data_IF_280184520997
#
_entry.id   IF_280184520997
#
_cell.length_a   1.000
_cell.length_b   1.000
_cell.length_c   1.000
_cell.angle_alpha   90.00
_cell.angle_beta   90.00
_cell.angle_gamma   90.00
#
_symmetry.space_group_name_H-M   'P 1'
#
loop_
_entity.id
_entity.type
_entity.pdbx_description
1 polymer ?
#
# COMPACT_ATOMS: atom_id res chain seq x y z
N UNK A 1 14.57 -65.03 -9.27
CA UNK A 1 14.64 -63.60 -8.48
C UNK A 1 13.57 -62.33 -9.82
N UNK A 2 12.43 -62.06 -9.32
CA UNK A 2 11.55 -61.55 -9.68
C UNK A 2 11.51 -59.72 -9.06
N UNK A 3 12.14 -59.01 -9.79
CA UNK A 3 12.27 -57.77 -9.20
C UNK A 3 10.64 -57.00 -9.28
N UNK A 4 10.20 -56.88 -8.13
CA UNK A 4 9.00 -56.15 -8.02
C UNK A 4 9.18 -54.44 -9.07
N UNK A 5 9.06 -54.17 -9.65
CA UNK A 5 8.72 -52.43 -10.31
C UNK A 5 7.55 -51.83 -9.26
N UNK A 6 7.86 -51.40 -8.31
CA UNK A 6 7.21 -50.53 -8.01
C UNK A 6 6.56 -49.20 -8.92
N UNK A 7 5.48 -49.16 -10.25
CA UNK A 7 5.08 -48.15 -10.27
C UNK A 7 4.78 -47.07 -9.39
N UNK A 8 5.51 -46.37 -9.35
CA UNK A 8 5.05 -44.66 -8.11
C UNK A 8 4.19 -44.11 -9.52
N UNK A 9 2.62 -44.29 -9.84
CA UNK A 9 2.06 -43.25 -10.51
C UNK A 9 1.46 -41.92 -9.92
N UNK A 10 2.38 -41.03 -9.74
CA UNK A 10 2.36 -40.12 -8.75
C UNK A 10 1.14 -39.14 -9.30
N UNK A 11 -0.05 -38.86 -9.27
CA UNK A 11 -1.35 -38.39 -9.52
C UNK A 11 -0.20 -37.09 -10.01
N UNK A 12 -0.25 -36.58 -11.44
CA UNK A 12 -0.17 -34.98 -11.42
C UNK A 12 -0.95 -34.74 -11.35
N UNK A 13 -0.97 -33.93 -10.14
CA UNK A 13 -2.18 -32.17 -9.75
C UNK A 13 -1.71 -31.82 -10.90
N UNK A 14 -3.47 -31.14 -11.47
CA UNK A 14 -3.12 -30.24 -12.57
C UNK A 14 -2.19 -28.56 -11.73
N UNK A 15 -1.10 -28.39 -12.31
CA UNK A 15 -0.40 -27.74 -12.17
C UNK A 15 -1.25 -26.21 -12.17
N UNK A 16 -1.61 -25.46 -11.69
CA UNK A 16 -2.48 -23.75 -11.39
C UNK A 16 -1.54 -23.37 -12.41
N UNK A 17 -1.85 -22.95 -13.69
CA UNK A 17 -1.41 -22.17 -14.69
C UNK A 17 -1.01 -20.72 -14.01
N UNK A 18 0.20 -20.39 -14.40
CA UNK A 18 0.39 -18.92 -13.76
C UNK A 18 -0.50 -17.66 -14.30
N UNK A 19 -0.88 -17.11 -13.76
CA UNK A 19 -1.56 -15.88 -14.11
C UNK A 19 -1.29 -14.90 -13.33
N UNK A 20 -1.68 -13.49 -14.14
CA UNK A 20 -1.26 -12.20 -13.78
C UNK A 20 -2.49 -11.35 -13.76
N UNK A 21 -3.06 -10.51 -12.80
CA UNK A 21 -4.47 -9.78 -12.55
C UNK A 21 -3.92 -8.15 -11.94
N UNK A 22 -4.13 -7.65 -12.83
CA UNK A 22 -4.53 -6.23 -12.55
C UNK A 22 -5.61 -5.52 -12.08
N UNK A 23 -4.95 -4.93 -10.87
CA UNK A 23 -6.25 -4.35 -10.22
C UNK A 23 -5.59 -2.83 -9.41
N UNK A 24 -6.40 -1.75 -9.27
CA UNK A 24 -6.35 -0.56 -8.84
C UNK A 24 -7.54 -0.40 -8.81
N UNK A 25 -7.65 1.47 -8.12
CA UNK A 25 -8.60 2.26 -8.08
C UNK A 25 -8.25 3.61 -8.12
N UNK A 26 -9.05 4.54 -8.82
CA UNK A 26 -8.44 5.56 -8.61
C UNK A 26 -9.13 6.40 -7.84
N UNK A 27 -8.20 7.56 -6.57
CA UNK A 27 -9.03 7.71 -5.45
C UNK A 27 -8.74 9.43 -5.41
N UNK A 28 -9.50 10.05 -5.49
CA UNK A 28 -10.07 11.62 -5.21
C UNK A 28 -10.44 12.13 -3.57
N UNK A 29 -9.51 12.98 -3.24
CA UNK A 29 -9.72 13.28 -1.59
C UNK A 29 -10.00 14.77 -2.20
N UNK A 30 -10.97 15.30 -1.51
CA UNK A 30 -11.60 16.49 -1.32
C UNK A 30 -11.57 17.08 -0.01
N UNK A 31 -10.57 17.82 0.57
CA UNK A 31 -11.02 18.85 1.93
C UNK A 31 -11.18 19.97 1.92
N UNK A 32 -11.48 19.99 2.35
CA UNK A 32 -11.68 22.14 2.86
C UNK A 32 -12.14 22.09 4.78
N UNK A 33 -10.76 23.55 4.51
CA UNK A 33 -10.14 23.80 5.75
C UNK A 33 -10.58 25.29 6.28
N UNK A 34 -10.93 25.28 7.64
CA UNK A 34 -11.83 27.10 7.79
C UNK A 34 -10.38 27.43 8.48
N UNK A 35 -9.19 26.81 8.61
CA UNK A 35 -7.93 27.54 8.75
C UNK A 35 -6.79 26.56 7.85
N UNK A 36 -5.49 27.43 7.03
CA UNK A 36 -4.57 26.47 6.67
C UNK A 36 -4.10 25.59 7.77
N UNK A 37 -3.75 24.19 6.81
CA UNK A 37 -3.04 23.04 7.82
C UNK A 37 -1.80 22.60 7.70
N UNK A 38 -0.78 22.32 8.63
CA UNK A 38 -0.07 22.02 8.25
C UNK A 38 0.37 20.64 7.17
N UNK A 39 0.97 20.83 6.28
CA UNK A 39 1.53 19.98 5.06
C UNK A 39 2.70 18.88 5.14
N UNK A 40 2.66 17.50 4.87
CA UNK A 40 3.82 16.84 4.65
C UNK A 40 4.34 16.53 3.01
N UNK A 41 5.46 15.90 3.11
CA UNK A 41 5.50 15.52 1.80
C UNK A 41 5.14 16.45 0.61
N UNK A 42 5.82 17.60 0.30
CA UNK A 42 5.99 18.77 -0.49
C UNK A 42 4.51 18.95 -0.63
N UNK A 43 3.61 19.31 0.50
CA UNK A 43 2.35 20.09 0.68
C UNK A 43 1.53 19.68 0.19
N UNK A 44 1.69 17.97 -0.33
CA UNK A 44 0.26 16.91 -0.74
C UNK A 44 -0.58 16.59 0.40
N UNK A 45 -0.22 16.78 1.41
CA UNK A 45 -0.76 15.89 2.84
C UNK A 45 -0.37 17.07 3.65
N UNK A 46 -1.76 16.83 4.67
CA UNK A 46 -2.40 17.91 5.86
C UNK A 46 -2.61 17.08 6.71
N UNK A 47 -1.82 17.44 7.86
CA UNK A 47 -2.33 16.91 9.17
C UNK A 47 -2.80 17.19 10.54
N UNK A 48 -2.82 18.66 10.62
CA UNK A 48 -2.95 19.87 11.52
C UNK A 48 -3.05 21.07 11.61
N UNK A 49 -4.24 21.79 12.08
CA UNK A 49 -4.01 23.40 11.67
C UNK A 49 -2.89 23.95 12.03
N UNK A 50 -2.78 24.39 10.92
CA UNK A 50 -1.40 25.64 11.88
C UNK A 50 -1.35 26.83 13.01
N UNK A 51 -0.50 27.02 13.55
CA UNK A 51 -0.36 27.11 14.65
C UNK A 51 -0.69 28.99 14.23
N UNK A 52 -1.26 30.01 15.36
CA UNK A 52 -1.57 31.35 14.73
C UNK A 52 -0.16 32.07 14.78
N UNK A 53 -0.59 32.72 13.50
CA UNK A 53 0.63 33.68 13.54
C UNK A 53 0.56 35.08 13.14
N UNK A 54 0.30 35.94 13.92
CA UNK A 54 -0.24 37.47 13.40
C UNK A 54 0.79 37.91 13.08
N UNK A 55 0.16 39.04 11.86
CA UNK A 55 0.87 40.15 11.01
C UNK A 55 1.07 41.58 11.97
N UNK A 56 1.94 42.29 11.24
CA UNK A 56 2.13 43.53 11.81
C UNK A 56 0.60 44.32 12.15
N UNK A 57 -0.51 43.69 11.61
CA UNK A 57 -1.70 44.52 12.06
C UNK A 57 -2.19 43.56 13.28
N UNK A 58 -1.70 42.30 13.81
CA UNK A 58 -2.32 41.63 14.94
C UNK A 58 -3.19 40.57 13.96
N UNK A 59 -3.42 40.61 12.62
CA UNK A 59 -4.07 39.64 11.79
C UNK A 59 -3.68 38.46 12.28
N UNK A 60 -4.28 37.35 12.17
CA UNK A 60 -3.35 35.66 12.02
C UNK A 60 -3.53 35.27 10.88
N UNK A 61 -2.49 35.42 9.79
CA UNK A 61 -2.38 34.75 8.34
C UNK A 61 -2.72 33.47 8.10
N UNK A 62 -2.60 32.29 9.34
CA UNK A 62 -3.13 31.17 8.84
C UNK A 62 -4.05 31.12 9.20
N UNK A 63 -5.32 32.16 9.31
CA UNK A 63 -6.98 31.86 9.55
C UNK A 63 -7.46 32.23 8.32
N UNK A 64 -7.23 31.51 7.15
CA UNK A 64 -7.36 31.62 5.60
C UNK A 64 -8.11 30.10 5.65
N UNK A 65 -9.38 30.05 4.76
CA UNK A 65 -9.89 28.75 4.17
C UNK A 65 -8.86 28.21 3.32
N UNK A 66 -9.12 27.25 3.08
CA UNK A 66 -8.60 26.10 2.55
C UNK A 66 -8.87 25.12 1.44
N UNK A 67 -8.56 24.70 -0.07
CA UNK A 67 -9.73 23.81 -0.23
C UNK A 67 -8.23 22.90 -1.32
N UNK A 68 -8.41 21.50 -0.91
CA UNK A 68 -6.90 20.60 -1.77
C UNK A 68 -7.67 19.82 -2.03
N UNK A 69 -7.31 19.34 -3.44
CA UNK A 69 -7.90 18.21 -4.28
C UNK A 69 -7.02 17.52 -4.56
N UNK A 70 -6.92 15.93 -4.39
CA UNK A 70 -5.69 15.31 -4.20
C UNK A 70 -5.83 13.89 -4.40
N UNK A 71 -5.31 13.46 -5.83
CA UNK A 71 -5.49 12.03 -6.46
C UNK A 71 -4.10 11.03 -6.43
N UNK A 72 -3.52 11.41 -5.71
CA UNK A 72 -2.25 11.14 -5.93
C UNK A 72 -1.49 9.56 -4.89
N UNK A 73 -3.24 9.41 -4.29
CA UNK A 73 -3.21 8.02 -3.43
C UNK A 73 -3.49 7.01 -4.27
N UNK A 74 -4.21 7.52 -5.88
CA UNK A 74 -4.82 6.22 -6.79
C UNK A 74 -3.58 5.52 -6.83
N UNK A 75 -3.98 4.11 -6.84
CA UNK A 75 -3.47 2.59 -6.74
C UNK A 75 -3.24 1.94 -7.94
N UNK A 76 -1.98 1.38 -8.36
CA UNK A 76 -2.02 0.35 -9.33
C UNK A 76 -1.67 -0.90 -8.85
N UNK A 77 -2.10 -2.35 -9.08
CA UNK A 77 -1.01 -3.30 -8.52
C UNK A 77 -1.39 -4.16 -9.69
N UNK A 78 -0.46 -5.29 -9.12
CA UNK A 78 -0.29 -6.47 -10.11
C UNK A 78 -0.46 -7.78 -8.98
N UNK A 79 -1.10 -9.05 -9.43
CA UNK A 79 -1.43 -9.73 -8.39
C UNK A 79 -0.85 -11.02 -9.35
N UNK A 80 0.36 -12.37 -9.20
CA UNK A 80 1.03 -12.71 -9.69
C UNK A 80 1.09 -14.24 -8.80
N UNK A 81 0.00 -14.95 -10.01
CA UNK A 81 0.17 -16.47 -8.78
C UNK A 81 1.06 -17.09 -10.21
N UNK A 82 1.75 -18.00 -9.18
CA UNK A 82 2.92 -18.45 -9.68
C UNK A 82 2.87 -20.26 -9.79
N UNK A 83 3.65 -21.08 -10.33
CA UNK A 83 3.45 -22.19 -10.18
C UNK A 83 3.84 -23.13 -8.95
N UNK A 84 3.09 -23.92 -8.47
CA UNK A 84 3.61 -24.74 -7.26
C UNK A 84 5.27 -25.52 -7.38
N UNK A 85 5.74 -24.62 -5.96
CA UNK A 85 7.51 -25.17 -6.34
C UNK A 85 7.28 -25.72 -4.58
N UNK A 86 8.43 -26.61 -3.92
CA UNK A 86 8.36 -27.13 -2.89
C UNK A 86 7.28 -27.18 -2.22
N UNK A 87 6.01 -27.89 -2.60
CA UNK A 87 4.32 -28.21 -2.47
C UNK A 87 3.74 -26.88 -2.16
N UNK A 88 4.40 -25.82 -2.05
CA UNK A 88 3.53 -24.36 -1.58
C UNK A 88 3.24 -23.83 -2.87
N UNK A 89 1.73 -23.49 -2.50
CA UNK A 89 1.47 -22.44 -3.70
C UNK A 89 2.38 -20.93 -3.79
N UNK A 90 2.74 -20.62 -4.72
CA UNK A 90 3.43 -19.35 -4.80
C UNK A 90 2.98 -18.48 -5.59
N UNK A 91 2.70 -16.96 -4.95
CA UNK A 91 2.70 -15.96 -5.46
C UNK A 91 3.15 -14.37 -5.26
N UNK A 92 3.03 -13.63 -5.64
CA UNK A 92 3.59 -12.06 -5.74
C UNK A 92 2.66 -11.25 -6.15
N UNK A 93 3.04 -9.95 -5.27
CA UNK A 93 2.38 -8.92 -5.24
C UNK A 93 3.23 -7.56 -5.48
N UNK A 94 3.27 -6.63 -6.23
CA UNK A 94 3.43 -5.24 -6.60
C UNK A 94 2.04 -4.32 -6.81
N UNK A 95 2.49 -3.43 -6.13
CA UNK A 95 1.22 -2.20 -5.77
C UNK A 95 2.24 -0.90 -5.32
N UNK A 96 1.64 -0.20 -6.26
CA UNK A 96 2.25 1.28 -6.49
C UNK A 96 1.04 2.33 -6.15
N UNK A 97 1.49 3.71 -6.05
CA UNK A 97 0.89 4.72 -6.21
C UNK A 97 1.49 5.74 -5.99
N UNK A 98 1.17 7.19 -5.93
CA UNK A 98 1.96 8.68 -6.93
C UNK A 98 2.42 9.34 -5.53
N UNK A 99 2.31 8.93 -4.37
CA UNK A 99 2.72 9.59 -3.18
C UNK A 99 4.08 9.16 -2.41
N UNK A 100 4.84 9.33 -3.39
CA UNK A 100 6.47 9.12 -2.99
C UNK A 100 6.94 10.27 -2.52
N UNK A 101 8.36 10.35 -2.11
CA UNK A 101 9.18 11.31 -1.32
C UNK A 101 9.93 12.08 -2.78
N UNK A 102 10.11 13.22 -2.88
CA UNK A 102 10.70 13.67 -3.94
C UNK A 102 10.61 15.13 -3.99
N UNK A 103 11.52 15.83 -4.98
CA UNK A 103 11.50 17.59 -5.32
C UNK A 103 9.79 17.74 -6.65
N UNK A 104 9.45 16.91 -6.62
CA UNK A 104 8.73 16.79 -7.89
C UNK A 104 7.30 16.65 -6.90
N UNK A 105 5.68 16.87 -7.06
CA UNK A 105 4.43 17.03 -6.81
C UNK A 105 4.52 15.49 -6.59
N UNK A 106 4.47 14.78 -7.81
CA UNK A 106 4.33 13.64 -8.02
C UNK A 106 5.48 12.40 -7.97
N UNK A 107 5.45 11.34 -7.43
CA UNK A 107 6.63 10.34 -7.29
C UNK A 107 5.91 9.13 -7.17
N UNK A 108 6.35 8.16 -8.21
CA UNK A 108 5.79 6.81 -7.80
C UNK A 108 6.68 6.67 -6.68
N UNK A 109 5.38 5.25 -5.61
CA UNK A 109 5.75 5.28 -4.57
C UNK A 109 5.56 3.35 -4.66
N UNK A 110 6.56 3.34 -4.31
CA UNK A 110 5.87 1.01 -4.09
C UNK A 110 5.50 1.42 -2.85
N UNK A 111 4.11 0.09 -2.54
CA UNK A 111 3.40 0.31 -1.30
C UNK A 111 3.92 -0.99 -1.09
N UNK A 112 3.53 -1.88 -1.59
CA UNK A 112 4.16 -3.29 -1.47
C UNK A 112 4.78 -4.11 -2.62
N UNK A 113 5.66 -4.95 -2.68
CA UNK A 113 6.30 -5.58 -3.58
C UNK A 113 7.28 -6.70 -3.07
N UNK A 114 6.32 -7.88 -2.73
CA UNK A 114 7.18 -9.24 -2.02
C UNK A 114 6.62 -10.80 -2.76
N UNK A 115 7.26 -11.55 -2.52
CA UNK A 115 7.12 -13.06 -2.76
C UNK A 115 6.30 -13.33 -2.14
N UNK A 116 5.30 -14.38 -1.94
CA UNK A 116 5.17 -15.78 -0.97
C UNK A 116 5.13 -17.08 -1.57
N UNK A 117 5.18 -17.56 -0.54
CA UNK A 117 4.92 -19.45 -0.85
C UNK A 117 4.11 -19.59 0.61
N UNK A 118 3.28 -20.46 0.58
CA UNK A 118 2.33 -20.86 1.12
C UNK A 118 2.27 -22.25 1.25
N UNK A 119 2.20 -22.95 2.24
CA UNK A 119 1.65 -24.38 2.38
C UNK A 119 0.80 -24.55 3.80
N UNK A 120 0.74 -25.52 3.91
CA UNK A 120 -1.16 -26.19 4.77
C UNK A 120 -0.94 -25.27 5.99
N UNK A 121 0.37 -25.23 7.04
CA UNK A 121 0.29 -24.58 8.42
C UNK A 121 0.84 -23.50 8.39
N UNK A 122 1.84 -23.02 7.02
CA UNK A 122 3.35 -22.02 7.12
C UNK A 122 2.86 -21.56 5.79
N UNK A 123 3.78 -19.94 5.76
CA UNK A 123 4.02 -19.13 4.95
C UNK A 123 5.39 -18.84 4.69
N UNK A 124 5.62 -18.14 3.72
CA UNK A 124 7.17 -17.14 3.88
C UNK A 124 6.83 -16.29 3.08
N UNK A 125 6.58 -15.14 3.65
CA UNK A 125 6.76 -14.02 2.64
C UNK A 125 8.07 -12.95 2.74
N UNK A 126 9.33 -12.41 1.06
CA UNK A 126 10.15 -11.92 1.02
C UNK A 126 9.45 -10.71 0.18
N UNK A 127 9.95 -9.47 1.08
CA UNK A 127 10.09 -8.41 0.32
C UNK A 127 8.97 -7.03 0.95
N UNK A 128 8.65 -6.74 0.21
CA UNK A 128 8.21 -5.18 1.08
C UNK A 128 6.75 -5.26 1.16
N UNK A 129 5.90 -5.47 2.39
CA UNK A 129 4.48 -5.68 2.78
C UNK A 129 4.27 -4.71 4.20
N UNK A 130 2.80 -4.95 4.10
CA UNK A 130 2.17 -4.24 5.20
C UNK A 130 2.78 -4.24 6.12
N UNK A 131 3.02 -4.15 7.99
CA UNK A 131 3.26 -4.20 8.84
C UNK A 131 2.39 -5.43 9.60
N UNK A 132 3.13 -6.85 9.86
CA UNK A 132 1.37 -7.96 9.97
C UNK A 132 0.36 -7.40 11.44
N UNK A 133 0.78 -6.27 12.40
CA UNK A 133 -0.05 -5.51 12.93
C UNK A 133 -1.09 -4.73 12.47
N UNK A 134 -0.88 -4.37 10.65
CA UNK A 134 -1.82 -3.53 10.09
C UNK A 134 -3.25 -4.32 9.75
N UNK A 135 -3.05 -5.70 9.31
CA UNK A 135 -4.15 -6.05 8.84
C UNK A 135 -5.38 -6.40 9.60
N UNK A 136 -5.41 -6.47 10.86
CA UNK A 136 -6.58 -6.96 11.87
C UNK A 136 -6.93 -5.59 12.69
N UNK A 137 -5.69 -4.71 13.01
CA UNK A 137 -5.91 -3.51 13.85
C UNK A 137 -5.52 -2.23 13.15
N UNK A 138 -5.98 -2.04 12.36
CA UNK A 138 -6.11 -0.61 11.76
C UNK A 138 -6.65 0.05 12.91
N UNK A 139 -6.02 1.65 13.52
CA UNK A 139 -6.67 2.65 14.25
C UNK A 139 -7.73 2.86 13.44
N UNK A 140 -8.40 4.06 13.83
CA UNK A 140 -8.83 4.56 13.48
C UNK A 140 -8.66 6.04 13.02
N UNK A 141 -8.40 6.20 11.84
CA UNK A 141 -7.09 7.22 11.16
C UNK A 141 -8.21 8.24 10.78
N UNK A 142 -7.18 9.90 11.11
CA UNK A 142 -8.53 10.94 10.26
C UNK A 142 -7.88 11.12 9.20
N UNK A 143 -6.69 11.10 8.22
CA UNK A 143 -6.26 10.64 7.29
C UNK A 143 -6.33 9.68 6.62
N UNK A 144 -6.83 8.98 5.34
CA UNK A 144 -6.47 8.07 4.69
C UNK A 144 -4.86 7.92 3.28
N UNK A 145 -4.91 9.33 3.15
CA UNK A 145 -4.12 9.17 2.92
C UNK A 145 -2.25 8.83 3.49
N UNK A 146 -2.55 10.10 4.35
CA UNK A 146 -1.02 9.76 5.23
C UNK A 146 -1.46 8.45 6.37
N UNK A 147 -2.62 8.12 7.02
CA UNK A 147 -2.70 7.11 7.64
C UNK A 147 -2.67 8.04 9.41
N UNK A 148 -2.86 9.70 9.45
CA UNK A 148 -2.55 10.45 10.23
C UNK A 148 -3.71 9.90 11.36
N UNK A 149 -3.39 10.07 12.60
CA UNK A 149 -2.26 10.17 13.34
C UNK A 149 -1.03 9.11 13.36
N UNK A 150 -1.44 8.11 12.90
CA UNK A 150 -0.04 7.09 13.05
C UNK A 150 0.72 6.88 12.49
N UNK A 151 0.60 7.06 10.80
CA UNK A 151 1.24 6.85 9.87
C UNK A 151 1.94 5.86 9.90
N UNK A 152 1.10 4.99 9.81
CA UNK A 152 1.91 2.80 10.15
C UNK A 152 2.70 2.64 8.83
N UNK A 153 3.27 3.52 7.97
CA UNK A 153 4.03 3.17 6.82
C UNK A 153 5.02 3.13 7.10
#
# INVERSE_FOLDING_TARGET
MAALMAMFIGGAKAQEKPSVKLYGFIRNYACFDTRESLTSNSEQFYYMPKDEKLDANGNDINEQPNMMLLSITTRLGVNITGPEFLGAKTSAKIESDFAGFGTSNTVLRIRQAYAKMEWKKSSILVGQAWHPIMGDMMPDVFSLETGAPFTPF
#
